data_IF_582485450757
#
_entry.id   IF_582485450757
#
_cell.length_a   1.000
_cell.length_b   1.000
_cell.length_c   1.000
_cell.angle_alpha   90.00
_cell.angle_beta   90.00
_cell.angle_gamma   90.00
#
_symmetry.space_group_name_H-M   'P 1'
#
loop_
_entity.id
_entity.type
_entity.pdbx_description
1 polymer ?
#
# COMPACT_ATOMS: atom_id res chain seq x y z
N UNK A 1 9.76 -36.27 -8.57
CA UNK A 1 8.90 -36.49 -7.87
C UNK A 1 8.83 -36.01 -5.81
N UNK A 2 10.01 -36.77 -5.21
CA UNK A 2 10.23 -36.69 -3.90
C UNK A 2 10.80 -35.07 -3.51
N UNK A 3 11.38 -34.74 -4.00
CA UNK A 3 12.26 -33.39 -3.55
C UNK A 3 11.24 -31.93 -4.06
N UNK A 4 10.39 -32.15 -5.12
CA UNK A 4 9.46 -31.08 -5.25
C UNK A 4 8.37 -31.25 -3.75
N UNK A 5 8.20 -32.08 -3.40
CA UNK A 5 6.91 -32.07 -2.22
C UNK A 5 7.87 -31.54 -0.63
N UNK A 6 9.16 -31.81 -1.03
CA UNK A 6 10.35 -31.22 0.10
C UNK A 6 10.32 -29.97 0.27
N UNK A 7 10.68 -29.23 -0.96
CA UNK A 7 10.24 -28.07 -1.18
C UNK A 7 8.87 -27.16 -0.79
N UNK A 8 8.02 -27.93 -1.17
CA UNK A 8 6.54 -27.30 -0.96
C UNK A 8 6.71 -27.30 0.77
N UNK A 9 6.71 -28.47 1.06
CA UNK A 9 6.39 -28.68 2.57
C UNK A 9 7.60 -27.69 3.64
N UNK A 10 8.54 -27.01 3.29
CA UNK A 10 9.74 -26.11 4.30
C UNK A 10 9.10 -25.13 3.44
N UNK A 11 8.38 -24.72 2.57
CA UNK A 11 7.47 -23.43 2.30
C UNK A 11 6.55 -23.03 2.88
N UNK A 12 5.85 -24.18 2.99
CA UNK A 12 4.59 -23.98 3.64
C UNK A 12 4.95 -23.74 5.32
N UNK A 13 5.64 -24.82 5.75
CA UNK A 13 6.31 -24.64 7.24
C UNK A 13 6.82 -23.26 7.49
N UNK A 14 7.63 -22.44 6.38
CA UNK A 14 8.14 -21.21 6.70
C UNK A 14 7.08 -19.96 6.67
N UNK A 15 5.95 -20.02 5.53
CA UNK A 15 5.07 -19.34 5.61
C UNK A 15 4.02 -19.23 7.08
N UNK A 16 3.74 -20.38 7.45
CA UNK A 16 3.25 -20.52 8.76
C UNK A 16 3.92 -19.88 9.79
N UNK A 17 5.29 -20.29 9.85
CA UNK A 17 5.92 -19.18 11.43
C UNK A 17 6.13 -17.88 10.54
N UNK A 18 5.99 -17.62 9.54
CA UNK A 18 6.33 -15.75 9.49
C UNK A 18 4.80 -15.73 10.08
N UNK A 19 3.92 -16.10 9.38
CA UNK A 19 2.37 -15.63 9.81
C UNK A 19 2.48 -15.70 11.35
N UNK A 20 2.98 -16.60 11.91
CA UNK A 20 2.39 -16.56 13.21
C UNK A 20 3.48 -14.98 14.06
N UNK A 21 4.85 -15.13 13.45
CA UNK A 21 5.46 -13.95 13.66
C UNK A 21 4.97 -12.41 13.43
N UNK A 22 4.36 -12.44 12.74
CA UNK A 22 3.35 -11.41 11.70
C UNK A 22 2.16 -11.23 12.78
N UNK A 23 1.37 -12.12 13.28
CA UNK A 23 0.30 -11.96 14.14
C UNK A 23 1.18 -11.91 15.64
N UNK A 24 2.10 -12.00 15.80
CA UNK A 24 2.80 -11.63 17.20
C UNK A 24 2.88 -10.39 17.40
N UNK A 25 3.75 -9.65 16.52
CA UNK A 25 4.16 -8.32 16.23
C UNK A 25 3.23 -7.37 15.92
N UNK A 26 2.18 -7.93 15.11
CA UNK A 26 0.61 -6.83 15.22
C UNK A 26 0.20 -7.12 16.63
N UNK A 27 0.26 -7.68 17.20
CA UNK A 27 -0.82 -8.19 18.49
C UNK A 27 -0.21 -7.36 19.25
N UNK A 28 1.64 -7.04 19.88
CA UNK A 28 2.40 -6.10 20.42
C UNK A 28 1.90 -4.83 19.82
N UNK A 29 2.17 -4.47 18.82
CA UNK A 29 1.55 -3.06 18.45
C UNK A 29 0.41 -2.54 18.96
N UNK A 30 -0.73 -3.50 18.30
CA UNK A 30 -2.05 -3.05 18.80
C UNK A 30 -2.07 -3.00 20.55
N UNK A 31 -1.64 -3.44 21.17
CA UNK A 31 -1.60 -3.50 22.87
C UNK A 31 -0.97 -2.41 22.94
N UNK A 32 0.37 -2.28 22.61
CA UNK A 32 0.95 -0.97 22.90
C UNK A 32 0.14 -0.23 22.42
N UNK A 33 -0.27 0.17 21.28
CA UNK A 33 -1.23 1.55 20.98
C UNK A 33 -2.63 1.26 21.95
N UNK A 34 -3.39 0.12 22.09
CA UNK A 34 -4.74 0.74 22.93
C UNK A 34 -3.95 1.20 24.74
N UNK A 35 -2.76 0.92 25.15
CA UNK A 35 -2.46 1.45 26.08
C UNK A 35 -1.66 2.58 26.13
N UNK A 36 -1.24 3.03 25.10
CA UNK A 36 -0.57 4.65 25.27
C UNK A 36 -1.09 5.45 24.38
N UNK A 37 -2.72 5.30 23.32
CA UNK A 37 -2.90 5.91 23.02
C UNK A 37 -4.69 6.12 24.06
N UNK A 38 -3.99 7.53 24.30
CA UNK A 38 -5.03 7.89 25.81
C UNK A 38 -6.20 9.23 24.80
N UNK A 39 -7.21 7.98 25.01
CA UNK A 39 -8.85 9.20 23.99
C UNK A 39 -8.86 10.01 24.53
N UNK A 40 -8.69 11.55 24.43
CA UNK A 40 -8.74 12.39 24.89
C UNK A 40 -10.22 12.62 25.30
N UNK A 41 -10.81 12.88 26.51
CA UNK A 41 -11.91 13.33 27.17
C UNK A 41 -13.03 13.90 26.56
N UNK A 42 -12.16 15.19 25.58
CA UNK A 42 -13.04 15.91 24.82
C UNK A 42 -14.23 15.50 23.89
N UNK A 43 -13.67 13.93 23.24
CA UNK A 43 -14.81 13.20 22.40
C UNK A 43 -14.95 12.08 23.14
N UNK A 44 -14.53 11.50 24.16
CA UNK A 44 -15.77 10.56 25.09
C UNK A 44 -17.19 11.01 25.05
N UNK A 45 -17.75 12.32 25.48
CA UNK A 45 -18.84 12.51 25.48
C UNK A 45 -19.91 13.11 24.55
N UNK A 46 -19.41 12.41 23.30
CA UNK A 46 -20.40 12.49 22.08
C UNK A 46 -21.63 11.05 22.16
N UNK A 47 -22.68 11.69 22.37
CA UNK A 47 -23.89 10.73 22.35
C UNK A 47 -23.67 9.37 21.61
N UNK A 48 -23.27 8.47 21.72
CA UNK A 48 -22.89 7.12 20.82
C UNK A 48 -24.44 6.94 20.47
N UNK A 49 -24.52 7.18 19.23
CA UNK A 49 -25.64 6.62 18.67
C UNK A 49 -25.69 5.33 18.33
N UNK A 50 -26.34 4.86 18.03
CA UNK A 50 -26.16 2.55 17.35
C UNK A 50 -25.07 2.76 16.50
N UNK A 51 -24.55 1.88 15.86
CA UNK A 51 -23.98 1.84 15.03
C UNK A 51 -24.46 1.95 13.66
N UNK A 52 -25.50 1.36 13.10
CA UNK A 52 -26.67 1.67 12.40
C UNK A 52 -27.17 3.65 12.18
N UNK A 53 -27.24 4.33 13.42
CA UNK A 53 -27.60 5.59 13.14
C UNK A 53 -26.27 6.12 12.62
N UNK A 54 -25.26 6.04 12.89
CA UNK A 54 -23.58 6.58 12.66
C UNK A 54 -23.52 6.41 11.19
N UNK A 55 -23.92 4.84 10.52
CA UNK A 55 -23.99 4.62 9.39
C UNK A 55 -24.55 5.55 8.68
N UNK A 56 -26.34 5.74 9.22
CA UNK A 56 -26.79 6.47 8.20
C UNK A 56 -26.60 8.34 8.14
N UNK A 57 -26.05 8.59 9.21
CA UNK A 57 -25.49 9.71 9.50
C UNK A 57 -24.32 10.30 8.52
N UNK A 58 -23.67 9.26 8.21
CA UNK A 58 -22.29 9.11 7.51
C UNK A 58 -23.24 9.27 5.98
N UNK A 59 -23.54 8.26 5.18
CA UNK A 59 -24.22 8.23 4.29
C UNK A 59 -25.21 9.31 3.89
N UNK A 60 -25.53 10.45 4.77
CA UNK A 60 -26.72 11.57 4.81
C UNK A 60 -25.23 12.62 4.17
N UNK A 61 -24.60 12.72 4.52
CA UNK A 61 -22.97 13.44 4.26
C UNK A 61 -22.45 13.38 2.70
N UNK A 62 -23.01 14.17 2.18
CA UNK A 62 -22.16 14.13 0.63
C UNK A 62 -20.71 14.09 0.66
N UNK A 63 -19.76 14.97 1.63
CA UNK A 63 -18.54 14.79 1.23
C UNK A 63 -17.97 13.43 2.13
N UNK A 64 -18.92 12.91 2.74
CA UNK A 64 -18.15 11.48 3.67
C UNK A 64 -17.99 10.37 2.46
N UNK A 65 -19.57 10.57 1.63
CA UNK A 65 -19.74 9.77 0.44
C UNK A 65 -18.99 9.50 -0.01
N UNK A 66 -18.24 11.18 -0.50
CA UNK A 66 -17.44 10.83 -1.72
C UNK A 66 -16.09 10.63 -1.26
N UNK A 67 -15.48 10.55 -0.33
CA UNK A 67 -14.37 10.24 0.73
C UNK A 67 -14.51 9.21 0.82
N UNK A 68 -15.36 7.74 0.72
CA UNK A 68 -15.85 6.60 1.37
C UNK A 68 -15.43 6.53 -0.55
N UNK A 69 -16.01 6.77 -1.38
CA UNK A 69 -16.52 6.13 -2.71
C UNK A 69 -14.40 6.44 -3.27
N UNK A 70 -13.99 7.63 -2.65
CA UNK A 70 -12.39 7.86 -3.67
C UNK A 70 -11.63 6.73 -2.39
N UNK A 71 -11.92 6.71 -1.35
CA UNK A 71 -10.93 6.36 -0.80
C UNK A 71 -11.01 4.24 -1.40
N UNK A 72 -12.92 3.75 -1.86
CA UNK A 72 -12.27 2.79 -2.14
C UNK A 72 -12.03 2.25 -3.46
N UNK A 73 -12.48 3.30 -4.24
CA UNK A 73 -11.23 3.14 -5.56
C UNK A 73 -10.27 3.16 -5.61
N UNK A 74 -9.36 4.19 -4.48
CA UNK A 74 -7.94 3.88 -4.34
C UNK A 74 -7.88 2.28 -4.14
N UNK A 75 -8.37 1.79 -2.94
CA UNK A 75 -7.85 0.76 -2.06
C UNK A 75 -8.45 -0.44 -3.54
N UNK A 76 -9.37 -0.38 -4.40
CA UNK A 76 -9.36 -1.52 -5.26
C UNK A 76 -8.49 -1.17 -6.36
N UNK A 77 -7.98 -0.27 -6.80
CA UNK A 77 -6.72 -0.39 -7.25
C UNK A 77 -5.57 -0.62 -7.05
N UNK A 78 -5.25 -0.13 -5.70
CA UNK A 78 -4.13 -0.76 -4.95
C UNK A 78 -4.00 -2.58 -4.69
N UNK A 79 -4.77 -2.77 -4.61
CA UNK A 79 -5.61 -4.28 -4.37
C UNK A 79 -5.31 -5.01 -6.17
N UNK A 80 -5.67 -4.42 -6.90
CA UNK A 80 -5.20 -4.65 -8.20
C UNK A 80 -3.81 -4.83 -8.79
N UNK A 81 -3.48 -3.84 -8.65
CA UNK A 81 -1.64 -3.51 -8.82
C UNK A 81 -0.67 -4.51 -7.80
N UNK A 82 -1.05 -4.60 -6.89
CA UNK A 82 -0.54 -5.69 -6.01
C UNK A 82 -0.28 -7.20 -6.50
N UNK A 83 -1.67 -7.31 -7.21
CA UNK A 83 -2.28 -8.61 -7.74
C UNK A 83 -1.10 -8.64 -9.15
N UNK A 84 -1.68 -7.65 -9.86
CA UNK A 84 -0.31 -7.65 -11.02
C UNK A 84 0.87 -7.40 -11.33
N UNK A 85 1.63 -7.33 -9.79
CA UNK A 85 3.07 -7.66 -9.65
C UNK A 85 3.65 -8.72 -9.56
N UNK A 86 2.75 -9.63 -9.37
CA UNK A 86 3.32 -10.76 -9.18
C UNK A 86 3.14 -11.49 -11.02
N UNK A 87 2.14 -11.36 -11.15
CA UNK A 87 1.52 -11.27 -12.91
C UNK A 87 2.98 -10.89 -13.88
N UNK A 88 2.76 -9.47 -13.75
CA UNK A 88 4.19 -8.68 -14.36
C UNK A 88 5.66 -9.59 -14.27
N UNK A 89 5.81 -9.60 -13.08
CA UNK A 89 7.12 -10.25 -12.59
C UNK A 89 7.23 -11.75 -13.24
N UNK A 90 6.21 -12.83 -13.25
CA UNK A 90 6.31 -14.30 -14.00
C UNK A 90 6.20 -14.17 -15.15
N UNK A 91 5.47 -13.42 -16.13
CA UNK A 91 5.33 -13.50 -17.58
C UNK A 91 5.78 -12.55 -18.23
N UNK A 92 5.82 -11.07 -17.59
CA UNK A 92 6.26 -10.04 -18.28
C UNK A 92 7.97 -10.27 -17.87
N UNK A 93 8.76 -10.09 -16.98
CA UNK A 93 9.93 -10.09 -17.11
C UNK A 93 10.68 -11.27 -17.00
N UNK A 94 9.85 -12.40 -16.01
CA UNK A 94 10.51 -13.53 -17.17
C UNK A 94 11.36 -14.23 -15.88
N UNK A 95 11.21 -13.58 -14.80
CA UNK A 95 11.77 -13.34 -13.21
C UNK A 95 11.05 -13.72 -12.07
N UNK A 96 10.03 -14.82 -11.92
CA UNK A 96 9.53 -15.06 -10.66
C UNK A 96 10.43 -15.03 -9.59
N UNK A 97 11.24 -15.63 -9.10
CA UNK A 97 12.04 -15.51 -8.27
C UNK A 97 12.20 -13.82 -7.50
N UNK A 98 12.04 -13.01 -8.22
CA UNK A 98 12.49 -11.28 -8.29
C UNK A 98 11.05 -10.39 -7.92
N UNK A 99 9.69 -11.11 -7.96
CA UNK A 99 9.07 -10.81 -7.63
C UNK A 99 8.75 -9.93 -5.93
N UNK A 100 9.36 -10.97 -4.96
CA UNK A 100 9.77 -10.27 -3.78
C UNK A 100 10.16 -9.10 -3.66
N UNK A 101 11.79 -8.89 -4.43
CA UNK A 101 12.52 -7.49 -4.38
C UNK A 101 11.71 -6.38 -5.30
N UNK A 102 10.81 -6.71 -6.33
CA UNK A 102 9.78 -5.95 -6.48
C UNK A 102 9.08 -4.92 -5.74
N UNK A 103 8.18 -6.05 -5.10
CA UNK A 103 7.30 -5.28 -3.94
C UNK A 103 8.53 -4.65 -2.53
N UNK A 104 9.31 -5.18 -2.53
CA UNK A 104 10.77 -4.00 -1.81
C UNK A 104 10.83 -3.28 -2.14
N UNK A 105 11.29 -2.70 -3.73
CA UNK A 105 10.99 -1.85 -3.94
C UNK A 105 10.28 -1.11 -3.85
N UNK A 106 9.27 -1.11 -3.99
CA UNK A 106 7.86 -0.45 -3.62
C UNK A 106 7.70 -0.01 -2.07
N UNK A 107 7.80 -1.20 -1.47
CA UNK A 107 7.56 -0.78 0.01
C UNK A 107 8.72 0.89 0.87
N UNK A 108 9.73 -0.10 0.30
CA UNK A 108 10.24 0.88 0.99
C UNK A 108 10.99 2.18 0.56
N UNK A 109 10.50 2.48 -0.06
CA UNK A 109 10.45 4.13 -0.71
C UNK A 109 9.11 4.57 -0.27
N UNK A 110 8.09 3.67 -0.33
CA UNK A 110 7.11 4.21 0.16
C UNK A 110 6.68 4.88 1.68
N UNK A 111 7.76 3.92 2.88
CA UNK A 111 7.64 3.99 4.00
C UNK A 111 9.00 5.64 3.66
N UNK A 112 9.53 5.36 3.58
CA UNK A 112 11.15 6.14 3.80
C UNK A 112 10.93 7.54 3.41
N UNK A 113 10.20 8.23 1.91
CA UNK A 113 9.73 9.48 1.76
C UNK A 113 8.64 9.94 2.34
N UNK A 114 7.88 9.31 3.25
CA UNK A 114 6.94 9.77 4.14
C UNK A 114 7.16 11.27 4.58
N UNK A 115 8.33 11.17 5.95
CA UNK A 115 9.13 12.54 6.15
C UNK A 115 8.51 13.78 5.13
N UNK A 116 8.98 13.44 4.04
CA UNK A 116 9.58 14.16 2.69
C UNK A 116 8.09 14.56 2.80
N UNK A 117 7.21 14.39 2.54
CA UNK A 117 5.64 14.53 1.86
C UNK A 117 5.36 15.77 2.94
N UNK A 118 5.43 15.10 4.30
CA UNK A 118 5.17 16.07 5.43
C UNK A 118 5.48 17.77 5.24
N UNK A 119 6.55 18.30 4.98
CA UNK A 119 6.42 19.75 5.05
C UNK A 119 6.38 20.05 3.56
N UNK A 120 6.45 19.28 2.81
CA UNK A 120 5.92 19.48 1.36
C UNK A 120 4.54 19.75 1.05
N UNK A 121 3.72 19.15 1.97
CA UNK A 121 2.17 19.44 1.94
C UNK A 121 1.91 20.75 3.17
N UNK A 122 2.73 20.65 3.90
CA UNK A 122 2.69 22.28 4.41
C UNK A 122 3.30 23.49 4.05
N UNK A 123 3.93 23.46 2.71
CA UNK A 123 4.38 24.18 1.81
C UNK A 123 3.44 24.90 0.32
N UNK A 124 2.85 23.62 0.05
CA UNK A 124 1.99 23.82 -1.17
C UNK A 124 0.82 23.23 -0.69
N UNK A 125 0.39 23.46 0.18
CA UNK A 125 -0.90 22.28 0.39
C UNK A 125 -1.31 21.01 0.30
N UNK A 126 -1.89 20.67 1.18
CA UNK A 126 -2.43 18.82 1.03
C UNK A 126 -3.17 18.18 0.09
N UNK A 127 -3.91 18.93 -0.74
CA UNK A 127 -4.55 18.64 -2.19
C UNK A 127 -3.97 18.41 -3.26
N UNK A 128 -2.57 19.80 -3.54
CA UNK A 128 -2.15 19.53 -4.70
C UNK A 128 -0.93 18.34 -4.35
N UNK A 129 0.15 18.20 -3.66
CA UNK A 129 0.78 17.56 -3.60
C UNK A 129 0.17 16.32 -3.31
N UNK A 130 -1.20 15.60 -2.62
CA UNK A 130 -1.93 14.68 -3.17
C UNK A 130 -2.05 14.46 -4.41
N UNK A 131 -2.58 15.39 -5.42
CA UNK A 131 -2.91 15.22 -6.65
C UNK A 131 -1.68 14.83 -7.98
N UNK A 132 -0.11 15.91 -7.34
CA UNK A 132 0.57 15.27 -7.90
C UNK A 132 1.43 13.75 -7.30
N UNK A 133 1.26 13.50 -6.24
CA UNK A 133 1.52 11.69 -6.07
C UNK A 133 0.31 10.88 -6.64
N UNK A 134 -0.75 11.29 -7.07
CA UNK A 134 -1.19 10.61 -8.25
C UNK A 134 -1.09 10.51 -9.53
N UNK A 135 -0.49 11.65 -10.35
CA UNK A 135 -0.03 11.60 -11.27
C UNK A 135 1.03 10.96 -11.28
N UNK A 136 1.79 11.10 -10.43
CA UNK A 136 3.56 10.21 -10.20
C UNK A 136 2.83 8.74 -10.42
N UNK A 137 2.15 8.32 -9.82
CA UNK A 137 1.69 7.00 -9.57
C UNK A 137 1.01 6.72 -10.51
N UNK A 138 -0.06 7.29 -11.35
CA UNK A 138 -0.04 6.95 -12.77
C UNK A 138 1.28 6.81 -14.06
N UNK A 139 2.13 7.63 -14.03
CA UNK A 139 2.77 7.67 -15.02
C UNK A 139 4.10 6.82 -14.37
N UNK A 140 4.01 5.80 -13.34
CA UNK A 140 5.38 5.07 -12.80
C UNK A 140 4.52 3.64 -13.20
N UNK A 141 3.27 3.45 -13.42
CA UNK A 141 2.20 2.31 -13.65
C UNK A 141 2.01 2.12 -15.27
N UNK A 142 1.74 3.20 -15.67
CA UNK A 142 1.73 3.84 -16.91
C UNK A 142 3.21 3.30 -17.87
N UNK A 143 4.30 3.61 -17.32
CA UNK A 143 5.37 3.39 -17.94
C UNK A 143 5.67 1.49 -17.96
N UNK A 144 5.05 1.00 -16.59
CA UNK A 144 4.87 -0.25 -17.20
C UNK A 144 4.95 -0.79 -18.57
N UNK A 145 3.93 -0.34 -19.76
CA UNK A 145 3.40 -0.83 -20.51
C UNK A 145 4.49 -0.53 -21.05
N UNK A 146 5.28 -0.16 -21.44
CA UNK A 146 6.74 -0.59 -22.06
C UNK A 146 8.38 -1.27 -22.02
N UNK A 147 7.62 -2.38 -20.58
CA UNK A 147 8.10 -3.27 -20.09
C UNK A 147 8.58 -4.47 -21.60
N UNK A 148 6.89 -5.04 -22.18
CA UNK A 148 7.13 -5.92 -23.37
C UNK A 148 8.24 -5.21 -24.29
N UNK A 149 7.96 -4.20 -24.76
CA UNK A 149 9.04 -3.80 -25.46
C UNK A 149 10.69 -3.78 -25.58
N UNK A 150 10.70 -4.27 -24.51
CA UNK A 150 12.46 -4.02 -24.03
C UNK A 150 12.70 -5.92 -24.21
N UNK A 151 14.22 -5.78 -25.05
CA UNK A 151 14.41 -7.50 -25.67
C UNK A 151 15.07 -7.92 -23.81
N UNK A 152 15.93 -7.45 -23.26
CA UNK A 152 16.56 -7.77 -21.99
C UNK A 152 16.10 -7.56 -21.31
N UNK A 153 16.06 -9.47 -20.42
CA UNK A 153 15.48 -9.56 -19.23
C UNK A 153 15.94 -8.44 -17.41
N UNK A 154 17.48 -7.86 -17.82
CA UNK A 154 17.88 -7.52 -17.20
C UNK A 154 17.77 -5.98 -16.79
N UNK A 155 17.23 -5.38 -18.18
CA UNK A 155 16.72 -3.90 -18.72
C UNK A 155 14.92 -3.93 -18.04
N UNK A 156 14.73 -5.33 -18.41
CA UNK A 156 12.94 -5.34 -17.51
C UNK A 156 12.89 -4.66 -16.39
N UNK A 157 14.17 -5.92 -15.95
CA UNK A 157 13.89 -6.03 -14.32
C UNK A 157 14.22 -4.51 -13.52
N UNK A 158 15.43 -3.98 -14.51
CA UNK A 158 15.84 -2.56 -13.78
C UNK A 158 14.79 -1.69 -13.92
N UNK A 159 14.03 -1.39 -15.10
CA UNK A 159 13.01 -0.35 -15.23
C UNK A 159 11.92 -0.67 -14.40
N UNK A 160 11.48 -2.18 -14.10
CA UNK A 160 10.27 -2.17 -12.95
C UNK A 160 10.38 -2.28 -11.95
N UNK A 161 11.32 -2.24 -11.44
CA UNK A 161 12.36 -1.82 -10.08
C UNK A 161 12.39 -0.68 -10.05
N UNK A 162 12.91 0.37 -10.97
CA UNK A 162 12.60 1.58 -11.01
C UNK A 162 11.12 1.98 -10.81
N UNK A 163 10.09 1.93 -11.35
CA UNK A 163 9.37 2.74 -11.55
C UNK A 163 8.17 2.02 -10.74
N UNK A 164 8.60 0.79 -9.99
CA UNK A 164 8.17 0.17 -8.51
C UNK A 164 8.73 1.42 -7.53
N UNK A 165 9.46 1.82 -7.29
CA UNK A 165 10.20 2.61 -6.41
C UNK A 165 9.87 4.06 -6.79
N UNK A 166 9.29 4.74 -8.16
CA UNK A 166 8.80 5.71 -7.90
C UNK A 166 7.07 5.74 -7.45
N UNK A 167 6.47 4.83 -7.89
CA UNK A 167 5.02 4.16 -7.32
C UNK A 167 5.06 4.46 -5.76
N UNK A 168 6.08 3.95 -5.41
CA UNK A 168 6.17 3.83 -3.44
C UNK A 168 5.86 4.70 -3.07
N UNK A 169 6.85 5.54 -3.59
CA UNK A 169 7.43 7.01 -3.25
C UNK A 169 6.25 8.52 -3.63
N UNK A 170 5.34 7.95 -4.36
CA UNK A 170 4.48 8.21 -4.83
C UNK A 170 2.98 8.45 -3.63
N UNK A 171 3.23 6.78 -3.22
CA UNK A 171 2.24 6.46 -2.91
C UNK A 171 2.61 6.68 -1.28
N UNK A 172 3.39 6.78 -0.55
CA UNK A 172 4.10 7.36 0.72
C UNK A 172 3.38 8.97 1.01
N UNK A 173 2.98 9.38 -0.24
CA UNK A 173 2.17 10.70 -0.48
C UNK A 173 0.91 10.29 0.48
N UNK A 174 -0.09 9.36 -0.39
CA UNK A 174 -1.15 9.53 0.31
C UNK A 174 -1.30 9.04 1.52
N UNK A 175 -0.67 7.89 2.00
CA UNK A 175 -0.97 7.42 3.37
C UNK A 175 -0.80 8.48 4.57
N UNK A 176 0.05 9.53 4.55
CA UNK A 176 0.15 10.35 5.19
C UNK A 176 -0.82 12.11 5.01
N UNK A 177 -1.57 11.97 3.64
CA UNK A 177 -2.08 13.09 3.09
C UNK A 177 -3.56 12.88 3.14
N UNK A 178 -3.97 11.49 3.30
CA UNK A 178 -5.28 11.37 3.75
C UNK A 178 -6.95 11.92 4.28
N UNK A 179 -7.81 12.17 4.14
CA UNK A 179 -8.59 13.22 4.17
C UNK A 179 -8.26 13.03 6.17
N UNK A 180 -7.82 13.78 6.36
CA UNK A 180 -7.77 14.41 8.08
C UNK A 180 -8.67 15.39 8.26
#
# INVERSE_FOLDING_TARGET
>A
INEEFAEGGNVRLLARDLAFIAIGVMAVLVIYAVVYLRERPEFQNRQQGGPLRAFRDIWGNPHARLLITVTFIENVGSAAIAALTLYIAQYVVGAPAMAPLIILAYMVPSSLFVPIWIPLSKRYGKIKVWMAGMVLTGLSFGGMFFLPFIESIDHRLFLIMFLAAFAGLANGCGGTLGPS
#
